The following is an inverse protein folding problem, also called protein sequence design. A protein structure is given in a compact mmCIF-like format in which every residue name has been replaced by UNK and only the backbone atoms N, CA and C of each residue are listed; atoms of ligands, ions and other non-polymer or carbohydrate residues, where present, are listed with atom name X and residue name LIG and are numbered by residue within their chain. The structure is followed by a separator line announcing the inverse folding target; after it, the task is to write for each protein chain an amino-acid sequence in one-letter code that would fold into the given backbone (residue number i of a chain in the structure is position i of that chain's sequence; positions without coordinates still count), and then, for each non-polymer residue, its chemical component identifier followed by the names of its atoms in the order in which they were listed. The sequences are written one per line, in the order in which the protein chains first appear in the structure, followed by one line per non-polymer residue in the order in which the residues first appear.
data_IF_072176760552
#
_entry.id   IF_072176760552
#
_cell.length_a   1.000
_cell.length_b   1.000
_cell.length_c   1.000
_cell.angle_alpha   90.00
_cell.angle_beta   90.00
_cell.angle_gamma   90.00
#
_symmetry.space_group_name_H-M   'P 1'
#
loop_
_entity.id
_entity.type
_entity.pdbx_description
1 polymer ?
#
# COMPACT_ATOMS: atom_id res chain seq x y z
N UNK A 1 -60.00 -48.29 -4.88
CA UNK A 1 -59.42 -47.19 -5.84
C UNK A 1 -58.76 -46.44 -5.01
N UNK A 2 -57.21 -45.85 -5.22
CA UNK A 2 -56.23 -45.58 -4.29
C UNK A 2 -56.23 -44.50 -4.74
N UNK A 3 -56.23 -43.13 -3.91
CA UNK A 3 -56.11 -41.85 -3.31
C UNK A 3 -54.24 -42.03 -3.41
N UNK A 4 -53.57 -40.91 -4.48
CA UNK A 4 -52.55 -40.79 -3.95
C UNK A 4 -52.21 -39.36 -3.57
N UNK A 5 -51.70 -39.54 -2.08
CA UNK A 5 -50.83 -38.59 -1.55
C UNK A 5 -49.62 -37.93 -2.01
N UNK A 6 -49.42 -36.81 -2.92
CA UNK A 6 -47.87 -36.23 -3.33
C UNK A 6 -47.15 -35.56 -2.07
N UNK A 7 -45.95 -36.10 -1.69
CA UNK A 7 -45.56 -35.43 -0.60
C UNK A 7 -44.15 -34.57 -1.53
N UNK A 8 -44.64 -33.07 -1.23
CA UNK A 8 -44.00 -32.21 -1.92
C UNK A 8 -42.72 -32.14 -0.38
N UNK A 9 -41.37 -32.74 -1.41
CA UNK A 9 -40.37 -32.34 -0.70
C UNK A 9 -39.84 -30.62 -0.76
N UNK A 10 -39.69 -29.85 0.51
CA UNK A 10 -39.31 -29.00 0.25
C UNK A 10 -37.30 -28.74 0.18
N UNK A 11 -36.79 -28.54 -0.62
CA UNK A 11 -35.65 -28.28 -0.91
C UNK A 11 -35.12 -27.49 -0.05
N UNK A 12 -34.69 -27.38 1.22
CA UNK A 12 -33.77 -26.42 1.98
C UNK A 12 -32.50 -25.82 1.43
N UNK A 13 -32.28 -24.94 1.08
CA UNK A 13 -31.04 -24.16 0.23
C UNK A 13 -30.41 -23.59 1.17
N UNK A 14 -29.35 -24.49 1.84
CA UNK A 14 -28.50 -23.49 3.36
C UNK A 14 -27.47 -22.73 2.82
N UNK A 15 -28.00 -21.74 2.94
CA UNK A 15 -27.42 -20.34 2.97
C UNK A 15 -26.19 -20.23 3.75
N UNK A 16 -24.91 -21.22 2.81
CA UNK A 16 -23.39 -20.21 3.36
C UNK A 16 -23.33 -19.39 3.67
N UNK A 17 -22.96 -18.81 4.42
CA UNK A 17 -22.65 -17.53 5.04
C UNK A 17 -21.39 -17.40 4.61
N UNK A 18 -20.96 -16.45 4.12
CA UNK A 18 -19.23 -15.79 4.25
C UNK A 18 -18.74 -15.60 5.32
N UNK A 19 -17.79 -16.06 6.31
CA UNK A 19 -17.77 -15.90 7.51
C UNK A 19 -16.57 -14.40 7.29
N UNK A 20 -17.19 -13.24 7.31
CA UNK A 20 -15.99 -11.80 7.17
C UNK A 20 -14.98 -11.60 8.56
N UNK A 21 -13.95 -12.12 8.30
CA UNK A 21 -13.10 -11.87 9.19
C UNK A 21 -12.57 -10.09 9.43
N UNK A 22 -12.56 -9.52 10.50
CA UNK A 22 -12.53 -8.25 10.94
C UNK A 22 -10.91 -8.09 10.40
N UNK A 23 -10.96 -7.07 9.61
CA UNK A 23 -9.73 -6.62 9.05
C UNK A 23 -8.65 -6.02 9.48
N UNK A 24 -9.24 -5.11 10.95
CA UNK A 24 -8.62 -4.62 11.51
C UNK A 24 -8.78 -4.68 13.24
N UNK A 25 -8.08 -4.43 13.93
CA UNK A 25 -8.15 -5.25 15.30
C UNK A 25 -9.48 -5.21 15.95
N UNK A 26 -9.94 -6.01 16.93
CA UNK A 26 -11.13 -6.07 17.90
C UNK A 26 -11.60 -4.30 18.23
N UNK A 27 -12.48 -4.13 17.90
CA UNK A 27 -13.13 -2.35 18.37
C UNK A 27 -12.47 -1.47 18.25
N UNK A 28 -11.29 -1.43 17.12
CA UNK A 28 -11.20 -0.47 16.17
C UNK A 28 -11.36 -0.32 14.71
N UNK A 29 -11.80 1.03 14.61
CA UNK A 29 -12.10 1.92 13.58
C UNK A 29 -11.44 0.88 11.93
N UNK A 30 -11.83 0.80 10.97
CA UNK A 30 -11.32 -0.17 9.98
C UNK A 30 -11.33 0.57 8.77
N UNK A 31 -11.98 2.03 8.53
CA UNK A 31 -11.82 3.03 7.79
C UNK A 31 -11.81 4.48 7.69
N UNK A 32 -10.74 5.16 7.18
CA UNK A 32 -10.74 6.68 6.91
C UNK A 32 -11.23 7.13 5.43
N UNK A 33 -12.28 7.61 5.92
CA UNK A 33 -12.83 8.21 4.41
C UNK A 33 -13.22 6.69 3.32
N UNK A 34 -12.66 6.87 2.17
CA UNK A 34 -12.33 5.74 1.20
C UNK A 34 -11.15 4.57 1.04
N UNK A 35 -10.55 4.93 2.32
CA UNK A 35 -9.44 4.19 2.52
C UNK A 35 -10.06 3.13 3.81
N UNK A 36 -9.66 1.48 3.35
CA UNK A 36 -9.76 0.54 4.26
C UNK A 36 -8.06 0.52 5.28
N UNK A 37 -8.66 0.16 6.46
CA UNK A 37 -7.78 0.25 7.43
C UNK A 37 -7.05 -1.12 8.42
N UNK A 38 -6.53 -2.14 7.61
CA UNK A 38 -6.67 -3.34 7.98
C UNK A 38 -5.40 -3.50 9.26
N UNK A 39 -5.24 -4.04 10.06
CA UNK A 39 -4.28 -4.24 10.93
C UNK A 39 -3.09 -5.10 10.08
N UNK A 40 -2.12 -4.30 10.59
CA UNK A 40 -1.06 -3.82 11.39
C UNK A 40 -1.58 -2.33 11.69
N UNK A 41 -2.33 -2.08 10.88
CA UNK A 41 -2.48 -0.56 10.54
C UNK A 41 -3.62 -0.18 11.64
N UNK A 42 -3.54 1.16 12.07
CA UNK A 42 -4.71 2.04 13.05
C UNK A 42 -5.04 3.22 13.12
N UNK A 43 -5.90 3.80 13.39
CA UNK A 43 -6.34 5.27 13.54
C UNK A 43 -5.91 5.93 14.87
N UNK A 44 -5.86 5.18 15.52
CA UNK A 44 -5.59 4.86 17.23
C UNK A 44 -4.81 4.59 18.18
N UNK A 45 -4.52 5.17 19.28
CA UNK A 45 -3.60 4.17 20.35
C UNK A 45 -4.57 2.88 20.26
N UNK A 46 -3.96 1.72 20.55
CA UNK A 46 -3.62 0.76 20.24
C UNK A 46 -4.65 -0.32 19.89
N UNK A 47 -4.66 0.24 18.35
CA UNK A 47 -5.14 -0.01 17.07
C UNK A 47 -4.60 -0.24 16.14
N UNK A 48 -3.03 -0.12 16.39
CA UNK A 48 -1.98 -0.15 15.40
C UNK A 48 -0.76 -1.11 16.10
N UNK A 49 -0.25 -1.95 15.14
CA UNK A 49 1.08 -2.89 15.62
C UNK A 49 1.98 -1.96 16.49
N UNK A 50 2.31 -1.20 15.43
CA UNK A 50 3.32 -0.57 16.10
C UNK A 50 3.60 0.97 15.93
N UNK A 51 4.16 2.43 15.93
CA UNK A 51 3.64 3.31 16.16
C UNK A 51 4.18 4.39 14.40
N UNK A 52 4.88 2.95 13.84
CA UNK A 52 5.02 3.11 12.32
C UNK A 52 3.67 3.35 11.00
N UNK A 53 3.11 2.09 11.88
CA UNK A 53 1.55 1.86 11.53
C UNK A 53 0.52 2.50 11.44
N UNK A 54 0.73 3.89 12.45
CA UNK A 54 -0.46 5.12 12.75
C UNK A 54 -0.92 5.75 11.50
N UNK A 55 -1.55 5.73 11.15
CA UNK A 55 -2.82 6.00 10.23
C UNK A 55 -3.33 7.18 10.44
N UNK A 56 -3.32 8.63 10.20
CA UNK A 56 -4.14 10.06 10.87
C UNK A 56 -4.90 10.38 9.74
N UNK A 57 -5.85 10.08 9.95
CA UNK A 57 -7.12 10.77 9.29
C UNK A 57 -7.49 12.27 9.86
N UNK A 58 -7.12 12.95 7.93
CA UNK A 58 -8.00 14.10 8.09
C UNK A 58 -9.48 14.54 7.69
N UNK A 59 -9.65 15.06 9.10
CA UNK A 59 -11.55 15.03 8.76
C UNK A 59 -11.83 16.48 8.13
N UNK A 60 -10.70 17.48 8.21
CA UNK A 60 -10.69 18.71 7.38
C UNK A 60 -11.12 18.77 5.52
N UNK A 61 -10.63 17.77 5.10
CA UNK A 61 -11.14 17.07 4.14
C UNK A 61 -12.37 16.56 3.77
N UNK A 62 -13.21 16.57 2.46
CA UNK A 62 -14.30 16.13 2.21
C UNK A 62 -14.37 15.29 1.06
N UNK A 63 -14.40 13.38 0.89
CA UNK A 63 -14.31 13.05 2.55
C UNK A 63 -12.68 12.79 2.63
N UNK A 64 -13.02 12.69 4.14
CA UNK A 64 -11.69 12.69 4.95
C UNK A 64 -10.30 11.54 4.22
N UNK A 65 -9.34 12.54 4.51
CA UNK A 65 -8.01 11.38 3.45
C UNK A 65 -7.26 10.92 4.81
N UNK A 66 -6.57 9.94 4.60
CA UNK A 66 -6.01 9.04 5.20
C UNK A 66 -4.23 9.38 5.13
N UNK A 67 -3.35 9.88 6.30
CA UNK A 67 -2.14 9.78 6.15
C UNK A 67 -1.17 9.19 6.77
N UNK A 68 0.02 8.99 6.05
CA UNK A 68 1.08 8.18 7.32
C UNK A 68 1.67 8.62 8.23
N UNK A 69 1.31 7.87 9.30
CA UNK A 69 1.84 8.52 10.50
C UNK A 69 1.81 10.60 11.24
N UNK A 70 2.62 10.92 11.44
CA UNK A 70 2.09 12.68 11.58
C UNK A 70 2.80 13.02 10.55
N UNK A 71 2.68 12.55 9.13
CA UNK A 71 3.34 13.27 7.36
C UNK A 71 2.27 13.85 6.41
N UNK A 72 3.03 14.41 5.70
CA UNK A 72 1.91 14.70 4.53
C UNK A 72 1.80 13.85 3.54
N UNK A 73 2.17 12.35 3.43
CA UNK A 73 2.06 10.96 2.64
C UNK A 73 0.42 10.79 3.14
N UNK A 74 -0.14 11.05 1.72
CA UNK A 74 -1.47 10.55 1.41
C UNK A 74 -1.86 9.18 1.02
N UNK A 75 -2.38 8.33 2.21
CA UNK A 75 -2.57 6.74 1.89
C UNK A 75 -3.68 6.54 1.33
N UNK A 76 -3.57 6.08 0.13
CA UNK A 76 -4.84 5.93 -1.12
C UNK A 76 -4.97 4.48 -1.12
N UNK A 77 -4.48 3.38 -0.85
CA UNK A 77 -4.46 2.13 -0.38
C UNK A 77 -4.18 1.05 0.50
N UNK A 78 -4.60 0.14 1.26
CA UNK A 78 -3.40 -0.44 1.69
C UNK A 78 -4.29 -2.13 1.99
N UNK A 79 -2.92 -2.95 1.03
CA UNK A 79 -3.54 -4.02 0.98
C UNK A 79 -2.50 -5.70 1.65
N UNK A 80 -3.64 -6.20 2.23
CA UNK A 80 -3.06 -7.66 2.93
C UNK A 80 -1.76 -8.05 2.77
N UNK A 81 -2.01 -8.13 1.20
CA UNK A 81 -0.11 -8.79 0.33
C UNK A 81 0.81 -7.66 0.41
N UNK A 82 0.67 -6.92 1.94
CA UNK A 82 1.69 -5.99 2.08
C UNK A 82 2.07 -5.12 1.44
N UNK A 83 0.90 -4.58 0.56
CA UNK A 83 1.47 -3.17 -0.44
C UNK A 83 0.57 -1.88 0.72
N UNK A 84 1.41 -0.94 0.54
CA UNK A 84 0.67 0.38 0.76
C UNK A 84 1.46 1.24 -0.32
N UNK A 85 -0.30 2.22 -0.87
CA UNK A 85 -0.44 2.77 -2.05
C UNK A 85 -0.16 4.33 -1.88
N UNK A 86 0.51 5.06 -2.32
CA UNK A 86 0.91 6.37 -1.32
C UNK A 86 0.94 6.97 -2.61
N UNK A 87 0.70 8.74 -2.41
CA UNK A 87 0.65 9.67 -3.41
C UNK A 87 2.41 10.17 -3.30
N UNK A 88 3.07 10.27 -4.00
CA UNK A 88 4.99 11.19 -3.98
C UNK A 88 4.88 12.00 -4.94
N UNK A 89 5.36 13.17 -4.51
CA UNK A 89 5.96 14.94 -5.26
C UNK A 89 6.46 13.50 -6.54
N UNK A 90 6.15 14.44 -7.43
CA UNK A 90 6.91 14.38 -8.84
C UNK A 90 8.45 15.31 -8.94
N UNK A 91 9.77 15.23 -8.51
CA UNK A 91 10.90 16.04 -8.73
C UNK A 91 10.68 16.79 -10.39
N UNK A 92 10.70 17.70 -10.42
CA UNK A 92 10.68 18.65 -11.43
C UNK A 92 12.07 19.90 -11.52
N UNK A 93 12.37 19.32 -12.81
CA UNK A 93 13.33 20.75 -13.41
C UNK A 93 12.98 21.23 -14.70
N UNK A 94 12.83 21.94 -14.28
CA UNK A 94 12.13 22.74 -15.88
C UNK A 94 12.85 24.02 -16.16
N UNK A 95 12.97 24.47 -17.51
CA UNK A 95 13.34 25.15 -18.14
C UNK A 95 12.98 25.90 -19.27
N UNK A 96 12.72 27.09 -19.49
CA UNK A 96 12.19 27.80 -20.74
C UNK A 96 14.14 28.71 -22.09
N UNK A 97 13.37 28.94 -22.66
CA UNK A 97 14.83 30.22 -23.62
C UNK A 97 15.02 30.89 -22.50
N UNK A 98 14.43 31.16 -21.61
CA UNK A 98 14.72 32.44 -20.46
C UNK A 98 15.85 32.15 -19.85
N UNK A 99 15.83 30.92 -19.52
CA UNK A 99 16.47 30.24 -18.31
C UNK A 99 15.63 29.27 -17.25
N UNK A 100 16.23 28.73 -16.14
CA UNK A 100 15.41 27.96 -15.17
C UNK A 100 14.04 28.55 -14.88
N UNK A 101 12.87 27.64 -14.81
CA UNK A 101 11.44 28.28 -14.45
C UNK A 101 10.87 27.80 -13.15
N UNK A 102 10.98 26.45 -13.28
CA UNK A 102 10.40 26.09 -11.56
C UNK A 102 11.06 24.48 -11.31
N UNK A 103 11.48 23.74 -10.54
CA UNK A 103 12.56 23.36 -9.86
C UNK A 103 12.16 22.89 -8.18
N UNK A 104 12.00 20.97 -8.67
CA UNK A 104 11.18 20.20 -7.08
C UNK A 104 12.21 19.37 -6.57
N UNK A 105 12.96 19.31 -5.65
CA UNK A 105 13.30 18.12 -5.02
C UNK A 105 12.96 17.58 -4.09
N UNK A 106 12.08 16.42 -4.29
CA UNK A 106 10.81 16.13 -3.23
C UNK A 106 12.30 14.65 -2.61
N UNK A 107 12.04 14.58 -1.21
CA UNK A 107 12.23 13.42 -0.10
C UNK A 107 11.40 12.62 -0.02
N UNK A 108 11.49 11.44 0.32
CA UNK A 108 10.31 10.23 1.23
C UNK A 108 11.21 9.90 2.13
N UNK A 109 10.53 10.14 3.32
CA UNK A 109 10.92 9.57 4.71
C UNK A 109 10.17 8.29 5.12
N UNK A 110 10.48 7.03 4.77
CA UNK A 110 9.69 6.14 5.10
C UNK A 110 10.25 5.61 6.35
N UNK A 111 10.04 4.73 7.55
CA UNK A 111 10.56 3.70 8.35
C UNK A 111 10.68 2.79 7.73
N UNK A 112 10.03 1.41 8.15
CA UNK A 112 10.52 0.47 7.64
C UNK A 112 10.07 -0.55 6.26
N UNK A 113 9.66 1.04 5.41
CA UNK A 113 9.25 0.35 3.99
C UNK A 113 9.82 0.40 2.86
N UNK A 114 9.88 -0.32 2.13
CA UNK A 114 10.52 -0.52 1.02
C UNK A 114 9.83 0.04 -0.53
N UNK A 115 10.60 0.58 -1.31
CA UNK A 115 9.82 1.18 -2.54
C UNK A 115 9.58 -0.37 -3.06
N UNK A 116 8.68 -0.97 -3.44
CA UNK A 116 8.42 -1.71 -4.47
C UNK A 116 9.12 -1.64 -5.85
N UNK A 117 9.86 -2.62 -6.14
CA UNK A 117 10.51 -2.33 -7.45
C UNK A 117 9.99 -3.47 -8.51
N UNK A 118 8.97 -4.11 -7.78
CA UNK A 118 7.60 -5.04 -8.87
C UNK A 118 6.66 -4.19 -9.24
N UNK A 119 6.46 -3.01 -8.29
CA UNK A 119 5.11 -2.50 -8.14
C UNK A 119 5.42 -0.70 -8.77
N UNK A 120 6.46 -0.33 -8.67
CA UNK A 120 6.38 0.83 -9.27
C UNK A 120 7.50 0.70 -10.58
N UNK A 121 7.41 1.66 -11.54
CA UNK A 121 8.79 2.03 -12.32
C UNK A 121 9.08 3.49 -12.68
N UNK A 122 10.24 3.45 -12.70
CA UNK A 122 10.83 4.90 -12.38
C UNK A 122 11.06 5.50 -13.63
N UNK A 123 10.59 6.50 -14.11
CA UNK A 123 10.48 7.15 -15.52
C UNK A 123 10.93 8.36 -15.50
N UNK A 124 12.14 8.60 -16.21
CA UNK A 124 12.67 10.61 -16.49
C UNK A 124 12.00 11.04 -17.88
N UNK A 125 11.24 12.11 -17.76
CA UNK A 125 11.01 13.01 -19.44
C UNK A 125 11.49 13.76 -19.19
N UNK A 126 11.90 14.15 -20.44
CA UNK A 126 13.32 15.34 -21.27
C UNK A 126 14.04 15.21 -22.05
N UNK A 127 14.84 16.03 -22.27
CA UNK A 127 15.94 16.15 -23.25
C UNK A 127 16.93 16.48 -22.25
N UNK A 128 17.92 15.69 -22.48
CA UNK A 128 19.38 15.60 -21.51
C UNK A 128 19.11 15.25 -20.18
N UNK A 129 18.13 14.53 -20.26
CA UNK A 129 17.27 14.67 -18.59
C UNK A 129 18.68 13.20 -17.96
N UNK A 130 18.89 13.26 -16.40
CA UNK A 130 19.24 12.42 -15.91
C UNK A 130 18.64 12.59 -14.49
N UNK A 131 17.58 11.52 -14.00
CA UNK A 131 16.82 11.77 -13.39
C UNK A 131 17.61 10.45 -11.93
N UNK A 132 17.65 10.80 -10.64
CA UNK A 132 18.37 10.31 -9.69
C UNK A 132 17.14 9.70 -8.48
N UNK A 133 17.51 8.77 -8.12
CA UNK A 133 16.99 8.24 -6.75
C UNK A 133 17.82 7.94 -5.83
N UNK A 134 17.92 8.86 -5.20
CA UNK A 134 19.02 8.66 -4.06
C UNK A 134 18.40 8.45 -2.50
N UNK A 135 19.20 7.21 -2.03
CA UNK A 135 18.49 6.13 -0.66
C UNK A 135 19.58 5.58 -0.06
N UNK A 136 19.19 5.10 1.05
CA UNK A 136 20.28 4.75 1.79
C UNK A 136 20.49 3.21 1.44
N UNK A 137 19.55 2.82 0.83
CA UNK A 137 19.65 1.50 0.00
C UNK A 137 20.20 1.74 -1.47
N UNK A 138 21.40 0.83 -1.74
CA UNK A 138 21.93 0.90 -3.27
C UNK A 138 21.26 1.66 -4.24
N UNK A 139 21.65 2.88 -4.91
CA UNK A 139 21.21 3.65 -6.03
C UNK A 139 20.56 2.55 -7.25
N UNK A 140 19.08 3.11 -7.00
CA UNK A 140 18.40 2.25 -8.65
C UNK A 140 18.56 3.15 -9.98
N UNK A 141 19.29 2.42 -9.89
CA UNK A 141 19.81 3.51 -11.68
C UNK A 141 18.39 2.79 -12.72
N UNK A 142 17.35 2.97 -12.80
CA UNK A 142 16.73 2.43 -14.20
C UNK A 142 16.38 3.84 -15.21
N UNK A 143 16.92 3.80 -16.20
CA UNK A 143 16.71 4.42 -16.93
C UNK A 143 15.99 4.12 -18.00
N UNK A 144 14.40 4.34 -17.66
CA UNK A 144 13.34 4.27 -18.93
C UNK A 144 12.57 5.46 -19.21
N UNK A 145 13.00 6.06 -20.59
CA UNK A 145 12.54 7.50 -21.36
C UNK A 145 10.93 7.04 -21.42
N UNK A 146 10.04 7.78 -20.90
CA UNK A 146 8.76 7.83 -21.42
C UNK A 146 8.29 8.61 -21.80
N UNK A 147 7.34 9.06 -22.94
CA UNK A 147 6.61 10.51 -23.15
C UNK A 147 5.76 10.97 -22.90
N UNK A 148 5.20 11.70 -21.58
CA UNK A 148 4.01 11.84 -21.20
C UNK A 148 4.23 13.36 -20.82
N UNK A 149 3.38 14.27 -20.75
CA UNK A 149 3.22 15.78 -20.70
C UNK A 149 2.59 15.29 -18.74
N UNK A 150 3.85 16.00 -18.05
CA UNK A 150 2.88 16.14 -16.48
C UNK A 150 3.65 17.56 -15.84
N UNK A 151 3.27 18.64 -17.01
CA UNK A 151 3.37 19.98 -16.84
C UNK A 151 3.14 20.44 -15.16
N UNK A 152 1.35 19.85 -15.06
CA UNK A 152 0.24 20.12 -14.65
C UNK A 152 0.01 19.31 -13.62
N UNK A 153 0.67 18.04 -13.19
CA UNK A 153 0.85 16.73 -12.46
C UNK A 153 2.13 17.20 -10.99
N UNK A 154 1.62 17.08 -9.93
CA UNK A 154 2.28 17.55 -8.81
C UNK A 154 2.94 16.19 -8.06
N UNK A 155 1.93 15.07 -7.98
CA UNK A 155 1.64 14.16 -7.47
C UNK A 155 1.91 12.70 -8.18
N UNK A 156 2.20 11.67 -8.14
CA UNK A 156 1.84 10.41 -8.44
C UNK A 156 2.24 9.26 -7.84
N UNK A 157 1.00 8.63 -7.97
CA UNK A 157 0.71 7.30 -7.05
C UNK A 157 2.06 6.17 -7.06
N UNK A 158 2.34 5.74 -5.64
CA UNK A 158 3.78 5.05 -5.57
C UNK A 158 3.32 3.58 -4.64
N UNK A 159 3.99 2.29 -4.60
CA UNK A 159 4.13 1.61 -3.75
C UNK A 159 4.86 1.41 -2.84
N UNK A 160 4.89 0.82 -1.94
CA UNK A 160 5.81 0.78 -0.87
C UNK A 160 5.49 -0.71 -0.05
N UNK A 161 6.26 -1.46 0.04
CA UNK A 161 6.46 -2.65 0.44
C UNK A 161 6.12 -2.38 2.05
N UNK A 162 5.05 -3.08 3.12
CA UNK A 162 5.07 -3.20 4.26
C UNK A 162 5.44 -4.08 4.63
N UNK A 163 5.85 -4.74 6.02
CA UNK A 163 5.88 -5.94 6.91
C UNK A 163 5.75 -6.05 8.41
N UNK A 164 5.34 -6.62 8.91
CA UNK A 164 5.19 -6.96 10.91
C UNK A 164 6.68 -7.49 11.01
N UNK A 165 7.37 -6.43 12.11
CA UNK A 165 8.24 -6.60 12.82
C UNK A 165 9.71 -6.69 12.00
N UNK A 166 10.37 -5.70 12.10
CA UNK A 166 11.37 -4.99 11.79
C UNK A 166 12.43 -5.92 11.32
N UNK A 167 12.81 -7.23 12.45
CA UNK A 167 13.66 -7.75 12.09
C UNK A 167 13.61 -9.10 12.18
N UNK A 168 12.27 -9.55 12.22
CA UNK A 168 11.82 -11.35 12.53
C UNK A 168 11.32 -11.61 11.68
N UNK A 169 12.10 -12.53 11.03
CA UNK A 169 11.24 -13.58 10.59
C UNK A 169 10.08 -14.16 10.96
N UNK A 170 9.05 -15.03 9.97
CA UNK A 170 8.43 -15.92 10.59
C UNK A 170 8.80 -17.36 11.20
N UNK A 171 10.20 -17.41 11.36
CA UNK A 171 10.31 -18.20 11.65
C UNK A 171 10.85 -18.61 13.31
N UNK A 172 11.36 -17.14 13.53
CA UNK A 172 11.82 -16.60 14.44
C UNK A 172 10.74 -16.26 15.80
N UNK A 173 9.31 -15.62 14.74
CA UNK A 173 8.01 -15.00 15.59
C UNK A 173 7.24 -16.47 16.21
N UNK A 174 7.16 -17.94 15.23
CA UNK A 174 6.63 -19.22 15.71
C UNK A 174 7.65 -19.64 16.58
N UNK A 175 8.84 -19.37 17.18
CA UNK A 175 9.59 -20.19 18.17
C UNK A 175 10.04 -18.92 19.32
N UNK A 176 9.44 -18.26 19.50
CA UNK A 176 9.39 -17.38 20.61
C UNK A 176 7.55 -17.52 20.86
N UNK A 177 7.63 -17.28 22.17
CA UNK A 177 6.22 -16.94 22.64
C UNK A 177 5.73 -15.53 22.33
N UNK A 178 6.48 -15.08 21.38
CA UNK A 178 5.79 -13.55 21.48
C UNK A 178 4.78 -13.32 20.64
N UNK A 179 4.24 -12.23 20.60
CA UNK A 179 2.64 -12.04 20.32
C UNK A 179 3.09 -12.12 18.62
N UNK A 180 2.70 -13.12 18.16
CA UNK A 180 2.33 -13.17 17.03
C UNK A 180 1.02 -12.52 16.23
N UNK A 181 1.16 -11.43 15.35
CA UNK A 181 0.78 -10.51 14.84
C UNK A 181 -0.37 -11.11 14.17
N UNK A 182 -0.12 -12.43 13.48
CA UNK A 182 -1.39 -13.25 12.48
C UNK A 182 -2.08 -13.97 13.88
N UNK A 183 -3.57 -13.39 14.10
CA UNK A 183 -4.29 -13.93 14.96
C UNK A 183 -5.62 -14.82 13.87
N UNK A 184 -6.09 -15.51 14.29
CA UNK A 184 -7.66 -16.13 13.45
C UNK A 184 -6.94 -17.27 13.03
N UNK A 185 -7.64 -17.43 11.73
CA UNK A 185 -7.26 -18.28 10.88
C UNK A 185 -6.46 -18.05 9.50
N UNK A 186 -5.06 -17.49 10.10
CA UNK A 186 -4.36 -16.92 9.55
C UNK A 186 -2.84 -17.48 9.88
N UNK A 187 -1.54 -17.42 8.68
CA UNK A 187 -0.48 -18.38 9.24
C UNK A 187 0.20 -16.81 8.72
N UNK A 188 1.68 -16.80 9.51
CA UNK A 188 2.96 -16.03 8.85
C UNK A 188 3.25 -16.27 7.59
N UNK A 189 3.89 -15.45 7.06
CA UNK A 189 4.91 -16.14 5.83
C UNK A 189 6.28 -15.06 5.90
N UNK A 190 7.22 -15.11 5.12
CA UNK A 190 8.33 -13.98 4.95
C UNK A 190 7.76 -13.68 3.61
N UNK A 191 7.97 -12.01 3.23
CA UNK A 191 7.59 -10.85 2.00
C UNK A 191 9.00 -11.50 1.22
N UNK A 192 9.03 -11.75 0.06
CA UNK A 192 10.41 -12.08 -1.10
C UNK A 192 11.29 -11.01 -1.14
N UNK A 193 10.48 -9.56 -0.64
CA UNK A 193 11.41 -8.27 -0.22
C UNK A 193 11.46 -8.02 1.60
N UNK A 194 12.49 -7.63 1.26
CA UNK A 194 12.47 -7.14 3.16
C UNK A 194 12.63 -7.60 4.47
N UNK A 195 12.95 -7.58 5.83
CA UNK A 195 12.74 -8.11 6.75
C UNK A 195 11.35 -8.23 7.16
N UNK A 196 11.16 -8.83 8.47
CA UNK A 196 9.67 -9.10 9.00
C UNK A 196 8.80 -10.48 8.26
N UNK A 197 7.80 -10.32 8.30
CA UNK A 197 6.39 -10.87 8.00
C UNK A 197 5.07 -10.83 7.96
N UNK A 198 4.51 -11.52 6.48
CA UNK A 198 3.24 -11.29 6.50
C UNK A 198 1.58 -11.79 6.90
N UNK A 199 1.10 -11.64 7.37
CA UNK A 199 -0.25 -12.63 8.14
C UNK A 199 -1.07 -13.22 6.31
N UNK A 200 -1.06 -14.61 5.79
CA UNK A 200 -1.92 -14.69 5.24
C UNK A 200 -2.80 -15.73 5.59
N UNK A 201 -4.37 -15.78 5.07
CA UNK A 201 -5.42 -16.35 5.23
C UNK A 201 -5.22 -17.77 4.78
N UNK A 202 -5.57 -18.93 5.72
CA UNK A 202 -5.42 -20.31 5.19
C UNK A 202 -6.92 -20.72 4.40
N UNK A 203 -6.66 -20.94 3.47
CA UNK A 203 -7.52 -20.90 2.29
C UNK A 203 -8.97 -20.44 1.76
N UNK A 204 -9.35 -20.18 0.69
CA UNK A 204 -10.45 -19.46 0.22
C UNK A 204 -10.38 -17.90 -0.39
N UNK A 205 -9.47 -17.18 -0.27
CA UNK A 205 -8.86 -15.70 -1.11
C UNK A 205 -8.50 -16.12 -2.04
N UNK A 206 -8.82 -15.02 -3.16
CA UNK A 206 -8.27 -14.78 -3.98
C UNK A 206 -7.53 -13.49 -3.82
N UNK A 207 -6.00 -13.46 -3.73
CA UNK A 207 -5.52 -12.71 -4.17
C UNK A 207 -5.68 -11.45 -5.49
N UNK A 208 -6.61 -10.19 -4.73
CA UNK A 208 -6.48 -9.18 -6.18
C UNK A 208 -5.32 -8.55 -7.08
N UNK A 209 -5.49 -8.56 -8.28
CA UNK A 209 -4.12 -8.68 -9.04
C UNK A 209 -3.94 -7.13 -8.75
N UNK A 210 -2.51 -6.57 -8.81
CA UNK A 210 -1.93 -4.97 -8.45
C UNK A 210 -1.91 -4.44 -9.84
N UNK A 211 -1.80 -3.06 -9.74
CA UNK A 211 -1.73 -2.37 -11.37
C UNK A 211 -0.15 -1.52 -11.00
N UNK A 212 0.53 -1.58 -12.02
CA UNK A 212 1.75 -1.35 -11.82
C UNK A 212 1.90 0.32 -11.87
N UNK A 213 2.41 1.01 -10.74
CA UNK A 213 2.57 2.39 -10.60
C UNK A 213 3.46 3.10 -10.81
N UNK A 214 3.90 4.17 -11.36
CA UNK A 214 4.83 4.75 -11.97
C UNK A 214 5.46 6.03 -10.87
N UNK A 215 6.54 6.36 -10.29
CA UNK A 215 7.45 7.14 -9.91
C UNK A 215 8.00 7.75 -11.22
N UNK A 216 7.55 9.18 -11.24
CA UNK A 216 8.39 10.09 -12.54
C UNK A 216 9.20 11.00 -12.35
N UNK A 217 10.25 11.51 -12.54
CA UNK A 217 10.99 12.81 -13.01
C UNK A 217 10.72 13.56 -14.32
N UNK A 218 10.19 15.07 -14.07
CA UNK A 218 9.78 15.40 -15.03
C UNK A 218 11.53 17.00 -15.63
N UNK A 219 11.28 17.08 -16.84
CA UNK A 219 11.98 18.12 -16.92
C UNK A 219 11.58 18.33 -18.82
N UNK A 220 11.32 19.66 -18.80
CA UNK A 220 10.53 20.48 -19.68
C UNK A 220 11.36 21.47 -20.07
N UNK A 221 11.78 21.28 -21.15
CA UNK A 221 12.73 21.95 -22.06
C UNK A 221 11.65 22.67 -23.59
N UNK A 222 11.58 24.00 -23.60
CA UNK A 222 11.01 24.32 -24.80
C UNK A 222 11.95 25.15 -25.64
N UNK A 223 12.75 24.62 -26.71
CA UNK A 223 13.56 24.76 -27.80
C UNK A 223 12.69 25.98 -28.77
#
# INVERSE_FOLDING_TARGET
MLFPFTLVAALLAATVSAQEFPIAKDGCQDRCGNVTIPFPFGLTDDCYYDAEFLITCNHTFSPPKAFLTASTINVTQITLAGKLHIEQYIAKDCYNASGPTHSNNPYLTLADFIISDADNIFVSIGCDTVALLLGNLEAAGSNKSVYQDLENVEKLPMVVDWSIGKKNSCAEVKKSGMYNACQGNSTCYDPDNGNGYLCRCLDGGTMVTEEKMAMAVSTVGHW
#
